data_IF_639809771406
#
_entry.id   IF_639809771406
#
_cell.length_a   1.000
_cell.length_b   1.000
_cell.length_c   1.000
_cell.angle_alpha   90.00
_cell.angle_beta   90.00
_cell.angle_gamma   90.00
#
_symmetry.space_group_name_H-M   'P 1'
#
loop_
_entity.id
_entity.type
_entity.pdbx_description
1 polymer ?
#
# COMPACT_ATOMS: atom_id res chain seq x y z
N UNK A 1 -45.21 -28.24 -9.78
CA UNK A 1 -44.79 -26.83 -8.94
C UNK A 1 -43.42 -27.18 -9.58
N UNK A 2 -42.81 -25.70 -9.79
CA UNK A 2 -41.31 -25.61 -10.50
C UNK A 2 -40.94 -24.05 -9.81
N UNK A 3 -41.75 -23.36 -9.00
CA UNK A 3 -41.01 -22.11 -8.63
C UNK A 3 -40.49 -22.04 -7.36
N UNK A 4 -40.14 -23.34 -6.49
CA UNK A 4 -39.36 -22.79 -5.68
C UNK A 4 -38.08 -23.50 -5.84
N UNK A 5 -37.55 -23.89 -7.05
CA UNK A 5 -36.33 -24.28 -7.59
C UNK A 5 -35.53 -23.19 -7.66
N UNK A 6 -36.05 -21.94 -9.05
CA UNK A 6 -35.76 -21.28 -9.28
C UNK A 6 -35.51 -20.44 -8.43
N UNK A 7 -36.31 -19.78 -6.95
CA UNK A 7 -36.21 -18.84 -6.48
C UNK A 7 -35.02 -19.44 -5.28
N UNK A 8 -34.83 -20.47 -4.80
CA UNK A 8 -33.57 -21.04 -4.00
C UNK A 8 -32.33 -20.79 -5.00
N UNK A 9 -32.34 -20.29 -6.22
CA UNK A 9 -31.42 -21.09 -6.89
C UNK A 9 -30.98 -19.33 -7.22
N UNK A 10 -32.13 -18.06 -7.12
CA UNK A 10 -31.66 -16.84 -7.51
C UNK A 10 -31.14 -16.05 -5.55
N UNK A 11 -31.87 -17.16 -4.72
CA UNK A 11 -31.05 -16.27 -3.78
C UNK A 11 -29.83 -16.84 -3.40
N UNK A 12 -29.42 -18.20 -3.86
CA UNK A 12 -27.87 -18.66 -3.50
C UNK A 12 -27.09 -17.95 -4.24
N UNK A 13 -26.98 -17.32 -5.72
CA UNK A 13 -26.60 -16.55 -6.18
C UNK A 13 -26.47 -15.18 -5.97
N UNK A 14 -27.59 -14.57 -5.12
CA UNK A 14 -27.55 -13.15 -4.72
C UNK A 14 -26.68 -12.85 -3.58
N UNK A 15 -26.77 -14.29 -2.53
CA UNK A 15 -25.88 -14.21 -2.06
C UNK A 15 -24.27 -14.25 -1.64
N UNK A 16 -24.03 -15.28 -2.83
CA UNK A 16 -22.70 -15.55 -3.26
C UNK A 16 -22.17 -14.53 -3.66
N UNK A 17 -22.66 -13.05 -4.74
CA UNK A 17 -22.04 -12.15 -5.23
C UNK A 17 -22.24 -10.75 -3.77
N UNK A 18 -22.92 -11.04 -3.00
CA UNK A 18 -22.77 -10.32 -1.69
C UNK A 18 -21.49 -10.23 -1.03
N UNK A 19 -21.18 -11.84 -0.41
CA UNK A 19 -20.07 -12.24 -0.44
C UNK A 19 -18.81 -12.50 -0.97
N UNK A 20 -19.20 -12.22 -2.06
CA UNK A 20 -17.88 -11.99 -3.12
C UNK A 20 -17.61 -10.45 -2.99
N UNK A 21 -18.77 -9.48 -3.53
CA UNK A 21 -18.60 -7.66 -2.95
C UNK A 21 -17.18 -7.26 -1.84
N UNK A 22 -18.17 -8.05 -0.65
CA UNK A 22 -17.42 -7.95 0.87
C UNK A 22 -15.87 -8.40 0.78
N UNK A 23 -15.81 -9.84 0.35
CA UNK A 23 -14.09 -9.97 0.24
C UNK A 23 -13.34 -9.32 -0.69
N UNK A 24 -13.55 -8.32 -1.71
CA UNK A 24 -13.07 -7.61 -3.30
C UNK A 24 -12.81 -6.63 -2.37
N UNK A 25 -14.01 -5.80 -1.36
CA UNK A 25 -13.90 -4.41 -0.62
C UNK A 25 -12.85 -4.59 0.36
N UNK A 26 -12.88 -5.67 1.37
CA UNK A 26 -12.09 -6.25 2.42
C UNK A 26 -11.03 -5.81 2.11
N UNK A 27 -10.51 -6.84 0.75
CA UNK A 27 -9.34 -6.58 0.18
C UNK A 27 -8.79 -5.45 -0.54
N UNK A 28 -9.29 -4.86 -1.29
CA UNK A 28 -9.36 -3.53 -1.79
C UNK A 28 -8.53 -2.52 -0.66
N UNK A 29 -9.84 -2.18 0.45
CA UNK A 29 -9.38 -1.76 1.97
C UNK A 29 -8.76 -2.38 2.48
N UNK A 30 -8.07 -3.46 2.57
CA UNK A 30 -7.14 -4.29 3.30
C UNK A 30 -5.43 -3.93 2.43
N UNK A 31 -5.52 -3.54 1.07
CA UNK A 31 -4.55 -2.73 0.40
C UNK A 31 -3.90 -1.81 0.33
N UNK A 32 -5.45 -0.99 0.79
CA UNK A 32 -5.18 0.65 0.74
C UNK A 32 -4.61 0.70 2.39
N UNK A 33 -5.17 0.01 3.27
CA UNK A 33 -4.49 0.28 4.63
C UNK A 33 -2.95 -0.48 4.56
N UNK A 34 -2.36 -1.05 3.86
CA UNK A 34 -1.18 -1.47 3.64
C UNK A 34 -0.27 -0.23 3.10
N UNK A 35 -1.07 1.14 2.79
CA UNK A 35 -0.39 2.38 2.81
C UNK A 35 -0.22 3.26 3.81
N UNK A 36 -0.25 2.72 4.97
CA UNK A 36 0.16 2.64 6.39
C UNK A 36 1.66 2.37 6.28
N UNK A 37 2.95 2.95 5.74
CA UNK A 37 4.07 2.68 6.44
C UNK A 37 4.35 1.98 7.97
N UNK A 38 3.84 0.60 7.70
CA UNK A 38 4.61 -0.11 9.16
C UNK A 38 5.82 0.35 8.84
N UNK A 39 6.52 0.26 10.05
CA UNK A 39 8.01 0.57 10.54
C UNK A 39 8.30 -0.69 10.10
N UNK A 40 9.03 -1.07 8.38
CA UNK A 40 10.14 -2.18 8.19
C UNK A 40 11.13 -2.00 9.40
N UNK A 41 10.90 -2.77 10.60
CA UNK A 41 12.50 -2.91 11.01
C UNK A 41 13.49 -3.91 9.61
N UNK A 42 14.11 -2.91 8.94
CA UNK A 42 14.93 -3.25 8.22
C UNK A 42 15.86 -3.72 9.05
N UNK A 43 16.29 -4.91 9.45
CA UNK A 43 17.02 -5.27 10.33
C UNK A 43 18.06 -5.81 9.39
N UNK A 44 18.95 -5.11 9.04
CA UNK A 44 20.60 -5.21 8.35
C UNK A 44 21.07 -4.91 9.42
N UNK A 45 21.78 -6.49 10.15
CA UNK A 45 22.63 -6.77 10.90
C UNK A 45 23.55 -6.15 10.42
N UNK A 46 23.78 -5.22 10.68
CA UNK A 46 25.16 -4.39 10.72
C UNK A 46 25.21 -4.45 12.72
N UNK A 47 25.68 -4.71 13.28
CA UNK A 47 26.28 -4.41 14.22
C UNK A 47 27.58 -3.51 14.01
N UNK A 48 27.72 -3.03 14.97
CA UNK A 48 29.22 -1.88 15.37
C UNK A 48 29.10 -0.65 13.75
N UNK A 49 27.89 -0.02 13.30
CA UNK A 49 28.61 1.38 12.69
C UNK A 49 27.42 2.24 13.46
N UNK A 50 27.77 3.47 13.89
CA UNK A 50 26.55 4.42 15.31
C UNK A 50 26.35 5.43 13.78
N UNK A 51 26.83 5.43 12.59
CA UNK A 51 26.19 6.08 11.30
C UNK A 51 25.48 5.95 10.43
N UNK A 52 24.83 4.71 10.19
CA UNK A 52 24.31 4.23 9.13
C UNK A 52 22.83 4.61 9.91
N UNK A 53 21.79 5.49 9.76
CA UNK A 53 20.43 5.78 10.01
C UNK A 53 19.82 5.68 8.88
N UNK A 54 19.03 4.43 8.97
CA UNK A 54 18.42 3.79 8.46
C UNK A 54 17.12 4.54 7.71
N UNK A 55 17.10 5.51 6.90
CA UNK A 55 16.16 6.02 6.65
C UNK A 55 15.37 4.95 5.75
N UNK A 56 13.75 4.69 6.10
CA UNK A 56 12.87 4.74 5.53
C UNK A 56 12.57 5.29 4.40
N UNK A 57 11.87 4.97 3.13
CA UNK A 57 11.88 5.35 1.92
C UNK A 57 10.30 6.39 1.94
N UNK A 58 9.48 6.36 3.13
CA UNK A 58 8.74 6.97 3.46
C UNK A 58 9.08 8.29 4.15
N UNK A 59 10.01 8.09 5.02
CA UNK A 59 10.62 9.33 5.82
C UNK A 59 11.30 10.25 4.39
N UNK A 60 12.11 9.74 3.59
CA UNK A 60 12.82 10.45 2.22
C UNK A 60 11.57 11.41 1.12
N UNK A 61 10.75 10.34 1.30
CA UNK A 61 9.49 11.16 0.58
C UNK A 61 9.07 12.22 1.29
N UNK A 62 8.45 12.27 2.52
CA UNK A 62 8.06 12.94 3.34
C UNK A 62 9.17 14.49 3.62
N UNK A 63 10.60 14.21 3.98
CA UNK A 63 11.33 15.33 3.84
C UNK A 63 11.47 16.12 2.27
N UNK A 64 11.56 15.00 1.23
CA UNK A 64 11.55 15.60 0.28
C UNK A 64 10.42 16.55 -1.06
N UNK A 65 9.01 15.80 0.18
CA UNK A 65 7.34 16.32 -0.16
C UNK A 65 7.45 15.93 -1.79
N UNK A 66 7.50 14.22 -1.24
CA UNK A 66 7.67 13.72 -2.53
C UNK A 66 8.15 14.07 -3.85
N UNK A 67 9.45 14.60 -3.67
CA UNK A 67 10.01 14.75 -4.55
C UNK A 67 9.59 16.11 -5.19
N UNK A 68 9.09 17.00 -5.09
CA UNK A 68 8.66 18.32 -5.60
C UNK A 68 9.84 18.86 -6.13
N UNK A 69 9.57 19.74 -7.33
CA UNK A 69 10.29 20.54 -8.08
C UNK A 69 10.53 21.76 -6.64
N UNK A 70 9.57 22.11 -6.06
CA UNK A 70 10.14 23.12 -5.29
C UNK A 70 11.32 22.79 -4.20
N UNK A 71 12.02 21.71 -4.04
CA UNK A 71 13.02 21.80 -3.18
C UNK A 71 13.80 20.70 -4.11
N UNK A 72 13.96 20.93 -5.37
CA UNK A 72 15.08 20.41 -6.68
C UNK A 72 16.00 21.45 -6.13
N UNK A 73 17.35 20.66 -6.26
CA UNK A 73 18.16 21.98 -5.76
C UNK A 73 19.27 21.59 -6.78
N UNK A 74 19.05 21.34 -7.51
CA UNK A 74 20.16 20.40 -9.17
C UNK A 74 19.85 19.38 -9.87
N UNK A 75 20.66 19.01 -11.15
CA UNK A 75 20.24 17.38 -11.79
C UNK A 75 21.82 17.66 -12.59
N UNK A 76 22.36 16.52 -11.93
CA UNK A 76 23.95 16.28 -13.08
C UNK A 76 23.66 14.59 -13.97
N UNK A 77 24.71 14.16 -14.19
CA UNK A 77 24.57 12.57 -14.81
C UNK A 77 24.42 11.56 -14.25
N UNK A 78 23.85 12.09 -12.58
CA UNK A 78 23.40 11.19 -11.96
C UNK A 78 22.36 11.22 -11.02
N UNK A 79 21.23 12.15 -11.79
CA UNK A 79 20.12 12.95 -12.00
C UNK A 79 19.65 13.50 -11.29
N UNK A 80 18.29 14.02 -10.67
CA UNK A 80 17.49 15.24 -9.53
C UNK A 80 18.08 15.22 -8.58
N UNK A 81 18.30 16.05 -7.42
CA UNK A 81 19.03 16.00 -5.89
C UNK A 81 17.62 17.14 -5.52
N UNK A 82 17.28 16.85 -4.14
CA UNK A 82 16.61 17.74 -3.77
C UNK A 82 16.81 17.90 -2.01
N UNK A 83 16.73 19.19 -1.59
CA UNK A 83 16.37 18.96 -0.12
C UNK A 83 15.01 18.74 0.71
#
# INVERSE_FOLDING_TARGET
CKKTGAAVIAVAVAISLLVLCILILGLFLWRRKTKNPSPIPVKRDRDDDPELLDFSLASIRAATNDFSEANKIGEGGYGPVYK
#
